data_IF_544912293235
#
_entry.id   IF_544912293235
#
_cell.length_a   1.000
_cell.length_b   1.000
_cell.length_c   1.000
_cell.angle_alpha   90.00
_cell.angle_beta   90.00
_cell.angle_gamma   90.00
#
_symmetry.space_group_name_H-M   'P 1'
#
loop_
_entity.id
_entity.type
_entity.pdbx_description
1 polymer ?
#
# COMPACT_ATOMS: atom_id res chain seq x y z
N UNK A 1 -42.31 -59.23 -37.38
CA UNK A 1 -42.30 -58.77 -36.27
C UNK A 1 -40.74 -58.00 -35.94
N UNK A 2 -41.64 -56.30 -35.54
CA UNK A 2 -40.78 -55.69 -34.77
C UNK A 2 -39.32 -55.67 -34.34
N UNK A 3 -38.51 -54.65 -34.75
CA UNK A 3 -37.94 -53.25 -34.46
C UNK A 3 -36.75 -53.96 -33.54
N UNK A 4 -35.48 -53.21 -34.16
CA UNK A 4 -34.91 -51.87 -33.66
C UNK A 4 -33.07 -51.71 -34.22
N UNK A 5 -33.31 -50.74 -34.81
CA UNK A 5 -32.14 -49.97 -34.89
C UNK A 5 -31.30 -49.83 -33.77
N UNK A 6 -30.34 -49.92 -33.91
CA UNK A 6 -29.24 -48.71 -32.99
C UNK A 6 -27.71 -48.60 -33.77
N UNK A 7 -27.90 -47.39 -34.31
CA UNK A 7 -26.73 -46.61 -34.80
C UNK A 7 -26.31 -46.11 -34.18
N UNK A 8 -24.82 -46.18 -33.53
CA UNK A 8 -23.88 -45.33 -33.05
C UNK A 8 -22.76 -46.05 -32.61
N UNK A 9 -21.50 -45.44 -32.51
CA UNK A 9 -20.88 -44.12 -32.94
C UNK A 9 -19.56 -44.54 -32.95
N UNK A 10 -18.71 -44.53 -34.43
CA UNK A 10 -17.63 -44.66 -34.75
C UNK A 10 -16.69 -43.46 -33.87
N UNK A 11 -15.98 -43.59 -32.89
CA UNK A 11 -14.59 -42.87 -32.58
C UNK A 11 -13.25 -43.21 -32.59
N UNK A 12 -12.28 -43.07 -33.55
CA UNK A 12 -11.06 -43.63 -33.47
C UNK A 12 -10.41 -43.20 -32.67
N UNK A 13 -9.74 -43.65 -31.25
CA UNK A 13 -8.79 -42.89 -30.62
C UNK A 13 -7.15 -43.07 -31.28
N UNK A 14 -6.53 -41.77 -32.08
CA UNK A 14 -5.53 -41.85 -32.30
C UNK A 14 -4.38 -42.44 -31.22
N UNK A 15 -3.84 -43.09 -31.17
CA UNK A 15 -2.44 -43.32 -30.61
C UNK A 15 -1.14 -42.36 -31.02
N UNK A 16 -0.59 -41.78 -30.02
CA UNK A 16 1.12 -41.64 -29.56
C UNK A 16 1.71 -41.62 -28.84
N UNK A 17 2.78 -42.69 -28.82
CA UNK A 17 3.82 -43.31 -27.92
C UNK A 17 5.13 -43.08 -28.19
N UNK A 18 5.60 -42.90 -27.53
CA UNK A 18 7.08 -42.41 -27.20
C UNK A 18 7.42 -41.24 -27.76
N UNK A 19 8.79 -40.23 -27.15
CA UNK A 19 9.77 -41.17 -26.33
C UNK A 19 11.28 -40.30 -26.15
N UNK A 20 12.21 -40.27 -25.22
CA UNK A 20 13.51 -40.04 -25.06
C UNK A 20 13.52 -38.39 -23.97
N UNK A 21 14.16 -38.11 -23.18
CA UNK A 21 15.39 -38.75 -22.86
C UNK A 21 16.43 -38.48 -21.28
N UNK A 22 16.72 -39.52 -20.87
CA UNK A 22 17.66 -39.39 -20.10
C UNK A 22 18.87 -38.62 -20.87
N UNK A 23 19.58 -38.06 -20.02
CA UNK A 23 20.93 -37.25 -19.96
C UNK A 23 21.36 -36.25 -18.75
N UNK A 24 21.32 -36.73 -17.72
CA UNK A 24 22.44 -36.18 -16.46
C UNK A 24 23.86 -36.27 -17.08
N UNK A 25 24.31 -35.48 -17.83
CA UNK A 25 25.90 -34.93 -17.26
C UNK A 25 26.28 -33.58 -17.42
N UNK A 26 26.96 -33.68 -16.61
CA UNK A 26 28.22 -32.51 -16.59
C UNK A 26 28.02 -31.12 -16.38
N UNK A 27 28.08 -30.79 -15.04
CA UNK A 27 28.76 -29.46 -14.58
C UNK A 27 30.10 -29.45 -15.26
N UNK A 28 30.38 -28.49 -16.36
CA UNK A 28 31.57 -27.40 -16.49
C UNK A 28 31.26 -26.25 -15.99
N UNK A 29 32.53 -25.27 -15.24
CA UNK A 29 32.63 -24.04 -14.99
C UNK A 29 33.01 -22.99 -15.75
N UNK A 30 32.73 -22.07 -16.20
CA UNK A 30 33.54 -20.70 -16.44
C UNK A 30 33.03 -19.93 -17.08
N UNK A 31 32.90 -18.46 -15.84
CA UNK A 31 32.78 -17.08 -15.74
C UNK A 31 32.35 -16.55 -17.49
N UNK A 32 31.41 -15.44 -17.04
CA UNK A 32 30.86 -14.61 -17.58
C UNK A 32 29.92 -14.02 -17.34
N UNK A 33 30.25 -12.20 -16.72
CA UNK A 33 28.94 -11.48 -16.20
C UNK A 33 28.41 -11.78 -15.21
N UNK A 34 29.29 -10.59 -14.06
CA UNK A 34 28.99 -10.49 -12.34
C UNK A 34 27.67 -9.82 -12.15
N UNK A 35 26.79 -9.12 -13.87
CA UNK A 35 25.85 -8.44 -13.42
C UNK A 35 24.56 -9.21 -13.62
N UNK A 36 24.11 -10.09 -13.42
CA UNK A 36 22.62 -10.66 -13.43
C UNK A 36 22.11 -11.82 -12.03
N UNK A 37 23.40 -11.04 -11.05
CA UNK A 37 22.88 -11.43 -9.54
C UNK A 37 22.12 -10.49 -8.90
N UNK A 38 22.35 -9.27 -9.11
CA UNK A 38 21.30 -8.28 -8.55
C UNK A 38 19.99 -8.03 -9.16
N UNK A 39 19.51 -8.66 -9.74
CA UNK A 39 18.16 -9.32 -10.89
C UNK A 39 17.15 -10.10 -10.34
N UNK A 40 17.64 -11.67 -10.05
CA UNK A 40 17.66 -12.50 -9.47
C UNK A 40 17.25 -12.45 -7.77
N UNK A 41 17.60 -11.69 -7.14
CA UNK A 41 17.37 -11.37 -5.29
C UNK A 41 15.85 -10.47 -5.53
N UNK A 42 15.54 -9.69 -5.87
CA UNK A 42 14.37 -9.22 -6.56
C UNK A 42 12.86 -9.89 -5.98
N UNK A 43 13.25 -10.93 -6.52
CA UNK A 43 12.24 -12.41 -7.06
C UNK A 43 11.93 -13.04 -5.83
N UNK A 44 12.38 -12.96 -4.53
CA UNK A 44 11.61 -13.67 -3.45
C UNK A 44 11.61 -12.97 -1.89
N UNK A 45 11.61 -11.52 -2.16
CA UNK A 45 11.01 -11.36 -0.76
C UNK A 45 9.87 -11.23 -0.64
N UNK A 46 9.61 -12.32 0.60
CA UNK A 46 7.98 -12.07 1.40
C UNK A 46 8.60 -11.16 1.94
N UNK A 47 7.02 -10.05 1.81
CA UNK A 47 6.95 -9.21 3.02
C UNK A 47 6.72 -9.81 4.24
N UNK A 48 7.56 -8.79 5.25
CA UNK A 48 7.68 -9.37 6.62
C UNK A 48 7.52 -8.09 7.83
N UNK A 49 7.90 -7.96 9.28
CA UNK A 49 7.85 -6.94 9.89
C UNK A 49 8.90 -5.74 9.84
N UNK A 50 10.00 -6.14 9.16
CA UNK A 50 11.00 -5.46 8.99
C UNK A 50 11.16 -4.47 7.60
N UNK A 51 9.99 -4.98 6.79
CA UNK A 51 9.54 -4.09 5.22
C UNK A 51 8.54 -3.70 4.61
N UNK A 52 7.55 -3.85 5.34
CA UNK A 52 6.57 -3.52 5.19
C UNK A 52 5.22 -2.44 6.56
N UNK A 53 4.34 -2.35 6.35
CA UNK A 53 4.16 -1.51 6.62
C UNK A 53 2.29 -1.61 6.74
N UNK A 54 1.41 -1.99 7.46
CA UNK A 54 -0.01 -1.80 7.46
C UNK A 54 -0.48 -0.91 7.19
N UNK A 55 -1.71 -0.84 6.09
CA UNK A 55 -2.11 0.46 5.58
C UNK A 55 -3.14 1.08 6.25
N UNK A 56 -3.61 0.02 7.36
CA UNK A 56 -4.52 1.33 8.32
C UNK A 56 -3.51 2.28 9.23
N UNK A 57 -2.86 1.67 9.60
CA UNK A 57 -1.55 2.23 10.63
C UNK A 57 -0.80 3.49 9.94
N UNK A 58 -0.56 3.32 8.31
CA UNK A 58 -0.29 4.27 7.49
C UNK A 58 -1.52 5.71 7.50
N UNK A 59 -3.07 4.87 7.32
CA UNK A 59 -3.86 6.60 7.31
C UNK A 59 -4.07 6.68 8.80
N UNK A 60 -3.80 6.23 10.10
CA UNK A 60 -3.71 6.62 11.38
C UNK A 60 -2.59 7.85 11.34
N UNK A 61 -1.57 7.20 10.99
CA UNK A 61 -0.09 8.42 10.70
C UNK A 61 -0.84 9.25 10.20
N UNK A 62 -1.50 9.32 8.88
CA UNK A 62 -1.79 10.32 8.25
C UNK A 62 -2.83 11.09 8.65
N UNK A 63 -3.81 10.53 9.78
CA UNK A 63 -4.65 11.30 10.29
C UNK A 63 -4.19 12.71 11.33
N UNK A 64 -3.22 11.34 12.45
CA UNK A 64 -2.37 12.41 13.45
C UNK A 64 -1.77 13.09 12.85
N UNK A 65 -0.94 13.58 12.11
CA UNK A 65 -0.30 14.50 11.33
C UNK A 65 -1.33 15.56 10.62
N UNK A 66 -2.46 15.16 10.45
CA UNK A 66 -3.69 15.98 9.66
C UNK A 66 -3.92 16.62 10.90
N UNK A 67 -4.07 16.35 11.79
CA UNK A 67 -5.32 16.86 13.24
C UNK A 67 -4.10 17.95 13.85
N UNK A 68 -2.72 17.63 13.93
CA UNK A 68 -1.61 18.53 14.39
C UNK A 68 -1.39 19.63 13.18
N UNK A 69 -1.39 19.64 12.22
CA UNK A 69 -1.59 20.93 11.37
C UNK A 69 -2.87 21.93 11.45
N UNK A 70 -3.58 21.06 11.82
CA UNK A 70 -5.18 21.55 11.75
C UNK A 70 -4.91 22.26 13.31
N UNK A 71 -4.93 22.24 14.09
CA UNK A 71 -4.47 22.67 15.58
C UNK A 71 -3.93 24.50 14.98
N UNK A 72 -2.33 23.95 14.85
CA UNK A 72 -1.54 25.17 14.31
C UNK A 72 -2.41 25.87 13.57
N UNK A 73 -2.87 26.03 12.61
CA UNK A 73 -4.11 26.93 11.42
C UNK A 73 -4.63 27.23 12.38
N UNK A 74 -5.80 26.22 13.40
CA UNK A 74 -6.71 26.96 13.96
C UNK A 74 -5.91 28.01 15.18
N UNK A 75 -4.90 27.71 15.54
CA UNK A 75 -4.00 29.10 16.51
C UNK A 75 -3.57 30.14 15.98
N UNK A 76 -2.99 30.22 14.68
CA UNK A 76 -3.31 31.50 13.77
C UNK A 76 -4.42 31.97 13.09
N UNK A 77 -5.49 31.01 12.79
CA UNK A 77 -6.60 32.07 13.00
C UNK A 77 -7.44 32.86 13.97
N UNK A 78 -7.32 32.69 14.97
CA UNK A 78 -7.64 32.99 16.22
C UNK A 78 -6.85 33.85 16.31
N UNK A 79 -5.50 34.01 16.26
CA UNK A 79 -4.55 35.05 16.38
C UNK A 79 -5.10 36.63 14.78
N UNK A 80 -5.34 36.03 14.11
CA UNK A 80 -5.67 36.85 12.84
C UNK A 80 -7.26 37.64 13.25
N UNK A 81 -8.05 36.68 14.07
CA UNK A 81 -10.08 37.52 14.31
C UNK A 81 -9.44 38.13 15.22
N UNK A 82 -8.30 37.68 16.37
CA UNK A 82 -8.39 39.25 17.61
C UNK A 82 -7.60 40.26 16.82
N UNK A 83 -6.96 40.24 15.60
CA UNK A 83 -6.71 41.36 14.90
C UNK A 83 -7.39 42.22 14.06
N UNK A 84 -8.91 41.54 14.43
CA UNK A 84 -10.05 42.43 13.22
C UNK A 84 -10.19 41.60 11.62
N UNK A 85 -9.38 40.48 12.05
CA UNK A 85 -9.80 40.08 10.66
C UNK A 85 -11.31 38.78 10.75
N UNK A 86 -12.57 39.27 11.03
CA UNK A 86 -13.54 38.53 11.33
C UNK A 86 -14.29 37.73 10.29
N UNK A 87 -13.57 38.14 9.04
CA UNK A 87 -14.48 37.32 8.09
C UNK A 87 -13.54 35.97 7.86
N UNK A 88 -12.54 35.77 9.04
CA UNK A 88 -11.74 34.43 8.91
C UNK A 88 -12.72 33.35 10.17
N UNK A 89 -13.94 33.51 10.44
CA UNK A 89 -14.57 33.13 11.56
C UNK A 89 -14.98 31.85 11.35
N UNK A 90 -15.83 32.32 9.80
CA UNK A 90 -16.61 31.05 8.78
C UNK A 90 -15.47 29.99 9.00
N UNK A 91 -14.01 30.05 8.52
CA UNK A 91 -12.85 29.47 8.16
C UNK A 91 -12.85 28.66 9.61
N UNK A 92 -12.51 29.46 10.54
CA UNK A 92 -12.18 28.77 12.33
C UNK A 92 -13.40 27.62 12.21
N UNK A 93 -14.72 27.89 12.05
CA UNK A 93 -15.60 27.38 12.34
C UNK A 93 -15.59 25.97 11.48
N UNK A 94 -15.26 26.03 9.84
CA UNK A 94 -15.34 24.74 9.42
C UNK A 94 -14.03 24.11 9.57
N UNK A 95 -13.04 24.45 10.54
CA UNK A 95 -11.67 23.92 10.97
C UNK A 95 -11.83 23.20 11.73
N UNK A 96 -12.52 23.31 12.61
CA UNK A 96 -13.03 22.81 14.04
C UNK A 96 -14.01 21.66 13.72
N UNK A 97 -14.74 21.78 12.99
CA UNK A 97 -15.72 20.53 12.52
C UNK A 97 -14.61 19.68 11.84
N UNK A 98 -13.67 19.96 11.37
CA UNK A 98 -13.21 18.96 10.35
C UNK A 98 -12.10 18.56 11.47
N UNK A 99 -11.11 18.75 12.22
CA UNK A 99 -11.17 18.78 13.53
C UNK A 99 -11.78 17.47 14.19
N UNK A 100 -12.68 18.05 14.56
CA UNK A 100 -13.31 16.90 15.25
C UNK A 100 -13.94 15.58 14.61
N UNK A 101 -14.04 15.61 13.52
CA UNK A 101 -14.43 14.41 12.40
C UNK A 101 -13.06 13.74 12.00
N UNK A 102 -11.84 14.32 11.99
CA UNK A 102 -11.11 13.51 11.86
C UNK A 102 -10.32 12.68 13.30
N UNK A 103 -10.69 13.45 14.41
CA UNK A 103 -10.46 12.91 16.14
C UNK A 103 -11.39 11.62 16.29
N UNK A 104 -12.61 11.85 15.75
CA UNK A 104 -13.54 10.73 15.87
C UNK A 104 -13.49 9.09 14.89
N UNK A 105 -13.26 9.91 13.32
CA UNK A 105 -11.96 8.88 12.61
C UNK A 105 -11.19 8.24 13.18
N UNK A 106 -10.07 9.00 14.08
CA UNK A 106 -9.03 8.17 14.69
C UNK A 106 -9.39 7.62 15.87
N UNK A 107 -10.10 7.66 16.39
CA UNK A 107 -10.75 7.18 17.46
C UNK A 107 -11.24 5.83 17.23
N UNK A 108 -12.00 5.67 16.11
CA UNK A 108 -12.65 4.32 14.96
C UNK A 108 -11.75 3.48 15.00
N UNK A 109 -10.21 3.73 14.74
CA UNK A 109 -9.32 2.75 14.01
C UNK A 109 -8.41 2.50 14.82
N UNK A 110 -8.04 3.25 16.16
CA UNK A 110 -7.68 2.81 17.52
C UNK A 110 -8.14 2.02 18.14
N UNK A 111 -9.70 1.49 18.30
CA UNK A 111 -10.36 0.69 19.14
C UNK A 111 -10.34 -0.62 18.34
N UNK A 112 -10.31 -0.64 17.18
CA UNK A 112 -9.91 -2.01 16.83
C UNK A 112 -9.22 -2.47 17.02
N UNK A 113 -9.89 -3.91 17.07
CA UNK A 113 -8.92 -5.24 17.54
C UNK A 113 -7.84 -5.78 16.69
N UNK A 114 -6.39 -5.89 16.46
CA UNK A 114 -5.23 -6.07 16.17
C UNK A 114 -5.30 -7.47 15.77
N UNK A 115 -4.91 -8.08 14.64
CA UNK A 115 -4.51 -9.25 15.03
C UNK A 115 -3.15 -9.72 15.03
N UNK A 116 -2.44 -9.87 15.85
CA UNK A 116 -1.33 -10.38 16.10
C UNK A 116 -0.87 -10.80 14.74
N UNK A 117 0.28 -10.55 14.02
CA UNK A 117 1.14 -10.80 12.78
C UNK A 117 1.49 -9.67 12.09
N UNK A 118 0.27 -8.47 11.91
CA UNK A 118 0.39 -7.12 11.37
C UNK A 118 1.98 -6.62 11.41
N UNK A 119 2.63 -6.04 10.81
CA UNK A 119 4.28 -5.09 10.67
C UNK A 119 3.57 -3.94 11.70
N UNK A 120 4.63 -3.86 12.71
CA UNK A 120 4.61 -2.74 13.68
C UNK A 120 3.80 -1.46 12.75
N UNK A 121 2.79 -0.62 13.88
CA UNK A 121 2.32 1.11 12.91
C UNK A 121 3.88 1.60 13.03
N UNK A 122 3.73 3.23 12.27
CA UNK A 122 4.22 4.01 12.37
C UNK A 122 5.04 4.56 13.36
N UNK A 123 6.16 4.58 13.71
CA UNK A 123 6.37 5.67 14.95
C UNK A 123 5.53 7.05 14.56
N UNK A 124 4.53 6.95 15.96
CA UNK A 124 4.12 8.29 15.63
C UNK A 124 4.73 9.92 15.51
N UNK A 125 3.99 10.69 15.02
CA UNK A 125 4.74 12.07 15.00
C UNK A 125 5.00 12.68 16.01
N UNK A 126 6.29 13.51 16.30
CA UNK A 126 6.40 13.99 17.16
C UNK A 126 5.90 15.13 17.52
N UNK A 127 4.97 15.94 18.60
CA UNK A 127 3.86 16.76 18.77
C UNK A 127 4.59 17.91 17.86
N UNK A 128 5.78 18.34 18.25
CA UNK A 128 6.50 19.47 17.64
C UNK A 128 6.46 19.60 16.44
N UNK A 129 6.26 18.61 15.34
CA UNK A 129 7.01 18.85 14.33
C UNK A 129 5.70 18.76 13.21
N UNK A 130 5.55 19.89 12.49
CA UNK A 130 4.66 20.10 11.33
C UNK A 130 4.00 18.83 10.23
N UNK A 131 5.33 17.83 9.80
CA UNK A 131 5.70 16.84 8.96
C UNK A 131 6.20 16.04 9.09
N UNK A 132 5.99 14.98 9.80
CA UNK A 132 6.71 13.86 9.80
C UNK A 132 7.36 12.76 8.65
N UNK A 133 8.16 12.18 8.21
CA UNK A 133 8.36 11.50 6.82
C UNK A 133 8.83 10.39 7.70
N UNK A 134 8.00 9.56 6.85
CA UNK A 134 8.46 8.07 6.54
C UNK A 134 9.62 7.67 5.77
N UNK A 135 10.39 7.04 6.65
CA UNK A 135 11.80 6.27 5.26
C UNK A 135 10.82 5.37 4.38
N UNK A 136 11.08 5.57 2.94
CA UNK A 136 10.46 4.07 2.54
C UNK A 136 11.82 3.80 1.94
N UNK A 137 12.81 3.65 2.26
CA UNK A 137 14.07 2.90 1.67
C UNK A 137 14.04 1.85 2.34
N UNK A 138 13.33 1.73 3.41
CA UNK A 138 13.47 0.19 4.05
C UNK A 138 12.75 -0.26 3.99
N UNK A 139 11.35 -0.03 3.14
CA UNK A 139 10.10 -0.68 3.32
C UNK A 139 9.30 -0.95 1.50
N UNK A 140 9.27 -2.23 1.18
CA UNK A 140 8.96 -2.75 0.16
C UNK A 140 7.98 -3.37 -0.22
N UNK A 141 6.72 -3.16 1.30
CA UNK A 141 5.63 -3.68 0.61
C UNK A 141 4.32 -2.86 1.96
N UNK A 142 3.38 -2.56 1.21
CA UNK A 142 1.98 -2.51 1.96
C UNK A 142 1.24 -3.54 1.87
N UNK A 143 0.78 -3.80 3.73
CA UNK A 143 -0.37 -5.22 4.11
C UNK A 143 -1.52 -4.03 3.82
N UNK A 144 -2.72 -4.87 3.65
CA UNK A 144 -3.76 -4.06 3.51
C UNK A 144 -4.93 -5.28 4.34
N UNK A 145 -6.66 -4.46 4.59
CA UNK A 145 -7.56 -5.68 5.28
C UNK A 145 -7.73 -6.50 4.27
N UNK A 146 -8.08 -7.83 4.41
CA UNK A 146 -9.17 -8.76 3.70
C UNK A 146 -10.03 -8.53 3.08
N UNK A 147 -10.54 -7.57 3.13
CA UNK A 147 -11.94 -7.25 2.76
C UNK A 147 -11.77 -5.88 1.43
N UNK A 148 -10.36 -5.60 1.19
CA UNK A 148 -9.55 -4.40 0.54
C UNK A 148 -9.62 -5.15 -1.00
N UNK A 149 -10.94 -4.72 -2.02
CA UNK A 149 -10.98 -5.41 -3.60
C UNK A 149 -9.64 -4.34 -4.00
N UNK A 150 -9.22 -3.07 -3.86
CA UNK A 150 -8.79 -2.64 -4.49
C UNK A 150 -8.06 -1.45 -4.03
N UNK A 151 -6.27 -0.94 -4.60
CA UNK A 151 -5.46 0.00 -3.57
C UNK A 151 -5.17 0.64 -4.49
N UNK A 152 -4.52 1.65 -5.52
CA UNK A 152 -3.68 2.62 -6.16
C UNK A 152 -2.79 3.34 -5.08
N UNK A 153 -1.53 3.04 -5.16
CA UNK A 153 -0.40 4.07 -4.50
C UNK A 153 0.34 4.42 -5.21
N UNK A 154 0.47 5.81 -5.17
CA UNK A 154 1.65 6.84 -6.64
C UNK A 154 2.36 6.68 -5.13
N UNK A 155 3.59 6.99 -5.92
CA UNK A 155 5.10 7.97 -5.00
C UNK A 155 5.42 9.20 -6.30
N UNK A 156 5.25 10.17 -5.67
CA UNK A 156 5.53 11.61 -6.10
C UNK A 156 6.47 12.22 -5.65
N UNK A 157 7.15 13.34 -6.78
CA UNK A 157 8.36 13.92 -5.89
C UNK A 157 7.91 14.91 -5.46
N UNK A 158 8.36 15.99 -4.52
CA UNK A 158 7.83 17.33 -4.68
C UNK A 158 7.23 18.10 -5.35
N UNK A 159 7.86 18.07 -6.36
CA UNK A 159 7.31 18.77 -8.07
C UNK A 159 5.90 18.26 -8.30
N UNK A 160 5.88 17.20 -7.96
CA UNK A 160 4.47 16.48 -8.56
C UNK A 160 4.76 15.24 -9.65
N UNK A 161 5.56 15.27 -9.65
CA UNK A 161 6.03 13.91 -10.92
C UNK A 161 5.51 12.72 -10.23
N UNK A 162 4.92 11.53 -10.85
CA UNK A 162 4.88 10.22 -10.25
C UNK A 162 5.87 9.77 -10.93
N UNK A 163 6.50 9.30 -9.81
CA UNK A 163 7.25 7.93 -10.24
C UNK A 163 6.90 6.73 -10.03
N UNK A 164 5.86 6.25 -9.16
CA UNK A 164 5.70 5.08 -9.24
C UNK A 164 4.45 4.88 -9.49
N UNK A 165 3.46 3.66 -9.73
CA UNK A 165 2.16 3.24 -9.73
C UNK A 165 2.16 2.27 -9.53
N UNK A 166 1.52 2.19 -8.39
CA UNK A 166 1.32 0.59 -7.53
C UNK A 166 0.06 -0.02 -7.43
N UNK A 167 -0.83 -0.67 -8.11
CA UNK A 167 -2.00 -1.24 -7.63
C UNK A 167 -2.22 -2.58 -8.00
N UNK A 168 -1.61 -3.60 -7.90
CA UNK A 168 -1.45 -5.25 -7.87
C UNK A 168 -1.40 -5.83 -6.44
N UNK A 169 -2.05 -6.18 -6.42
CA UNK A 169 -2.20 -7.22 -5.21
C UNK A 169 -1.74 -8.60 -5.14
N UNK A 170 -1.18 -8.75 -4.14
CA UNK A 170 -0.86 -10.09 -4.06
C UNK A 170 -1.60 -10.60 -2.83
N UNK A 171 -1.50 -12.33 -2.21
CA UNK A 171 -1.76 -12.81 -1.09
C UNK A 171 0.02 -12.84 -0.68
N UNK A 172 -0.14 -11.98 1.03
CA UNK A 172 1.18 -12.25 1.86
C UNK A 172 0.81 -13.36 2.72
N UNK A 173 1.39 -14.62 2.45
CA UNK A 173 1.34 -15.99 3.20
C UNK A 173 1.67 -15.59 4.35
N UNK A 174 3.02 -14.88 5.05
CA UNK A 174 3.10 -15.22 6.05
C UNK A 174 2.67 -13.92 7.06
N UNK A 175 1.66 -13.29 6.25
CA UNK A 175 0.07 -12.65 7.16
C UNK A 175 -1.17 -12.64 6.61
N UNK A 176 -1.01 -14.37 6.68
CA UNK A 176 -2.20 -15.15 7.02
C UNK A 176 -3.33 -15.02 5.46
N UNK A 177 -2.61 -14.82 4.10
CA UNK A 177 -2.97 -14.55 2.78
C UNK A 177 -3.27 -12.92 2.58
N UNK A 178 -3.04 -12.16 3.95
CA UNK A 178 -3.49 -10.84 3.68
C UNK A 178 -3.42 -10.20 1.76
N UNK A 179 -4.22 -9.03 1.62
CA UNK A 179 -3.67 -8.70 0.22
C UNK A 179 -2.36 -7.51 0.79
N UNK A 180 -1.32 -7.84 -0.47
CA UNK A 180 -0.28 -7.07 -0.28
C UNK A 180 0.05 -6.52 -1.22
N UNK A 181 0.84 -5.16 -1.70
CA UNK A 181 0.78 -4.16 -2.92
C UNK A 181 2.93 -4.43 -2.48
N UNK A 182 3.49 -4.37 -3.73
CA UNK A 182 4.81 -4.45 -3.59
C UNK A 182 4.70 -2.99 -4.00
N UNK A 183 5.81 -2.06 -3.49
CA UNK A 183 6.55 -0.70 -3.53
C UNK A 183 7.51 -0.31 -4.36
N UNK A 184 7.17 -0.36 -5.78
CA UNK A 184 8.37 0.16 -6.67
C UNK A 184 8.99 1.24 -6.26
N UNK A 185 10.01 1.69 -6.32
CA UNK A 185 10.79 3.00 -5.93
C UNK A 185 11.71 2.83 -7.75
N UNK A 186 11.40 4.06 -8.16
CA UNK A 186 12.23 3.76 -9.51
C UNK A 186 13.70 4.73 -9.06
N UNK A 187 14.36 4.68 -9.40
CA UNK A 187 16.08 5.26 -8.83
C UNK A 187 15.92 7.00 -8.70
N UNK A 188 15.45 7.11 -7.52
CA UNK A 188 15.18 8.42 -7.14
C UNK A 188 15.28 8.06 -5.69
N UNK A 189 16.08 10.08 -5.35
CA UNK A 189 16.66 9.76 -3.40
C UNK A 189 15.93 11.22 -3.49
N UNK A 190 15.30 11.42 -2.14
CA UNK A 190 14.41 12.62 -2.20
C UNK A 190 13.47 12.50 -1.37
N UNK A 191 12.78 13.28 -0.95
CA UNK A 191 11.52 14.04 -0.10
C UNK A 191 10.57 13.62 -1.61
N UNK A 192 9.40 12.92 -0.96
CA UNK A 192 8.28 12.16 -1.91
C UNK A 192 7.21 12.27 -0.86
N UNK A 193 6.01 12.30 -1.32
CA UNK A 193 4.83 11.99 -1.48
C UNK A 193 3.90 10.25 -1.51
N UNK A 194 3.79 9.59 -0.50
CA UNK A 194 2.85 8.56 -0.74
C UNK A 194 1.56 8.56 -0.79
N UNK A 195 0.90 8.55 -1.82
CA UNK A 195 -0.67 8.85 -2.14
C UNK A 195 -1.41 7.66 -1.97
N UNK A 196 -2.39 7.54 -1.07
CA UNK A 196 -3.33 5.97 -1.63
C UNK A 196 -4.04 5.93 -1.55
N UNK A 197 -4.88 6.22 -2.64
CA UNK A 197 -6.33 5.78 -3.13
C UNK A 197 -7.04 4.35 -2.43
N UNK A 198 -7.89 4.58 -2.12
CA UNK A 198 -8.57 3.02 -1.24
C UNK A 198 -10.04 3.47 -1.20
N UNK A 199 -10.90 2.16 -1.49
CA UNK A 199 -12.78 2.26 -0.52
C UNK A 199 -12.11 2.86 0.57
N UNK A 200 -13.11 3.21 1.41
CA UNK A 200 -13.25 3.94 2.75
C UNK A 200 -14.41 3.02 3.29
N UNK A 201 -14.57 1.73 4.00
CA UNK A 201 -16.25 1.92 4.55
C UNK A 201 -16.81 2.51 5.18
N UNK A 202 -15.79 3.41 5.92
CA UNK A 202 -16.71 4.61 6.83
C UNK A 202 -16.79 5.59 6.19
N UNK A 203 -16.69 6.11 4.89
CA UNK A 203 -17.38 7.16 4.22
C UNK A 203 -18.30 6.72 2.92
N UNK A 204 -18.08 5.41 2.76
CA UNK A 204 -18.68 4.36 1.75
C UNK A 204 -18.76 5.52 0.61
N UNK A 205 -17.36 5.82 -0.18
CA UNK A 205 -16.72 6.08 -0.95
C UNK A 205 -15.05 6.07 -0.85
N UNK A 206 -14.78 6.02 -2.26
CA UNK A 206 -12.99 6.27 -2.61
C UNK A 206 -12.30 7.80 -1.77
N UNK A 207 -11.47 7.41 -1.02
CA UNK A 207 -10.41 8.30 -0.32
C UNK A 207 -9.16 7.97 -0.92
N UNK A 208 -8.44 9.63 -1.28
CA UNK A 208 -7.28 9.87 -1.71
C UNK A 208 -6.76 10.40 -0.47
N UNK A 209 -5.34 9.56 0.28
CA UNK A 209 -4.82 11.03 1.41
C UNK A 209 -3.18 10.54 1.43
N UNK A 210 -2.60 11.26 1.76
CA UNK A 210 -1.49 11.47 1.21
C UNK A 210 -0.45 11.63 2.59
N UNK A 211 0.68 10.57 2.58
CA UNK A 211 1.94 10.81 3.40
C UNK A 211 3.18 11.15 2.82
N UNK A 212 3.95 12.44 3.76
CA UNK A 212 5.27 12.99 3.63
C UNK A 212 5.97 11.53 3.55
N UNK A 213 7.02 11.66 3.18
CA UNK A 213 8.08 10.34 2.70
C UNK A 213 9.38 10.84 2.57
N UNK A 214 10.48 9.75 2.26
CA UNK A 214 12.04 9.68 2.19
C UNK A 214 12.41 8.80 1.53
N UNK A 215 12.96 8.88 0.45
CA UNK A 215 13.74 7.66 0.01
C UNK A 215 15.32 8.00 -0.32
N UNK A 216 15.75 7.61 0.78
CA UNK A 216 17.70 8.23 0.99
C UNK A 216 18.49 6.67 -0.09
#
# INVERSE_FOLDING_TARGET
>A
MKTSLIKLLIVPVLIFSCSNNSELENIDETITSNENKKVLLIRSEEPNQDNSYYEEDLYIFYLENTIVKQHKLKEDLLLKIEQGEEELIEKLEALQKSIEKNQQTLKFFRIRPRVPGLPPPPVPCPKKITSCRIPLSSYNFIVTNKDLKGILVKIKTKEGEVISYNKELFPAENFEGLPTIRLEKKDYSGDVTLSITKFSPVHEREITYDINATID
#
